data_IF_182915755606
#
_entry.id   IF_182915755606
#
_cell.length_a   1.000
_cell.length_b   1.000
_cell.length_c   1.000
_cell.angle_alpha   90.00
_cell.angle_beta   90.00
_cell.angle_gamma   90.00
#
_symmetry.space_group_name_H-M   'P 1'
#
loop_
_entity.id
_entity.type
_entity.pdbx_description
1 polymer ?
#
# COMPACT_ATOMS: atom_id res chain seq x y z
N UNK A 1 -10.82 -39.55 -2.96
CA UNK A 1 -9.66 -40.15 -2.17
C UNK A 1 -9.16 -39.88 -0.74
N UNK A 2 -8.92 -40.54 -0.01
CA UNK A 2 -8.71 -39.76 1.51
C UNK A 2 -7.63 -38.97 1.11
N UNK A 3 -7.44 -37.68 1.72
CA UNK A 3 -6.21 -37.13 1.70
C UNK A 3 -6.25 -35.77 3.31
N UNK A 4 -5.04 -35.53 2.96
CA UNK A 4 -5.23 -34.55 4.34
C UNK A 4 -5.46 -32.70 3.54
N UNK A 5 -6.41 -32.21 4.20
CA UNK A 5 -7.45 -31.14 3.98
C UNK A 5 -7.54 -30.22 5.35
N UNK A 6 -7.87 -29.03 5.12
CA UNK A 6 -8.08 -28.33 6.14
C UNK A 6 -9.53 -28.15 6.61
N UNK A 7 -9.66 -28.17 7.87
CA UNK A 7 -10.91 -27.83 8.49
C UNK A 7 -10.77 -26.76 9.52
N UNK A 8 -11.99 -26.02 9.08
CA UNK A 8 -12.36 -24.23 9.38
C UNK A 8 -13.61 -24.72 10.47
N UNK A 9 -13.59 -24.24 11.39
CA UNK A 9 -14.69 -24.50 12.89
C UNK A 9 -15.04 -23.15 13.38
N UNK A 10 -16.37 -22.90 12.79
CA UNK A 10 -17.19 -21.55 12.62
C UNK A 10 -17.22 -21.34 13.70
N UNK A 11 -17.96 -21.77 15.02
CA UNK A 11 -17.43 -21.28 16.28
C UNK A 11 -16.56 -20.41 17.01
N UNK A 12 -15.36 -20.74 16.31
CA UNK A 12 -13.95 -19.95 16.78
C UNK A 12 -13.69 -19.49 15.84
N UNK A 13 -13.96 -19.23 14.75
CA UNK A 13 -14.09 -18.03 13.22
C UNK A 13 -14.52 -16.86 13.63
N UNK A 14 -13.71 -15.86 13.43
CA UNK A 14 -14.28 -14.63 13.77
C UNK A 14 -14.63 -13.60 12.35
N UNK A 15 -14.28 -14.42 11.41
CA UNK A 15 -14.25 -13.83 9.95
C UNK A 15 -13.31 -12.79 9.49
N UNK A 16 -12.24 -12.41 10.27
CA UNK A 16 -11.48 -12.04 10.10
C UNK A 16 -10.28 -11.69 8.54
N UNK A 17 -10.89 -13.01 7.93
CA UNK A 17 -10.33 -13.11 6.29
C UNK A 17 -8.41 -13.53 6.59
N UNK A 18 -7.90 -13.57 7.40
CA UNK A 18 -6.59 -13.67 7.32
C UNK A 18 -6.17 -15.27 6.81
N UNK A 19 -6.87 -15.95 7.20
CA UNK A 19 -6.39 -17.51 6.25
C UNK A 19 -7.01 -17.36 4.51
N UNK A 20 -8.04 -16.59 4.54
CA UNK A 20 -8.66 -16.42 2.84
C UNK A 20 -7.42 -16.01 2.00
N UNK A 21 -6.73 -14.80 2.69
CA UNK A 21 -5.44 -14.11 2.16
C UNK A 21 -4.32 -14.97 2.22
N UNK A 22 -3.95 -15.68 3.06
CA UNK A 22 -2.67 -16.46 3.16
C UNK A 22 -3.42 -17.84 2.12
N UNK A 23 -4.07 -18.22 1.77
CA UNK A 23 -4.54 -19.19 0.65
C UNK A 23 -4.39 -18.54 -0.69
N UNK A 24 -2.73 -18.90 -0.68
CA UNK A 24 -2.35 -18.82 -2.25
C UNK A 24 -3.26 -19.35 -3.70
N UNK A 25 -3.40 -20.55 -3.29
CA UNK A 25 -4.57 -21.46 -3.81
C UNK A 25 -5.84 -21.17 -4.36
N UNK A 26 -6.64 -20.01 -3.17
CA UNK A 26 -7.57 -19.37 -3.11
C UNK A 26 -8.66 -20.40 -2.67
N UNK A 27 -8.53 -21.38 -1.82
CA UNK A 27 -9.70 -22.19 -1.82
C UNK A 27 -10.67 -21.83 -0.63
N UNK A 28 -10.22 -20.87 -0.21
CA UNK A 28 -10.69 -20.02 1.47
C UNK A 28 -12.00 -18.62 0.84
N UNK A 29 -13.03 -18.93 1.17
CA UNK A 29 -13.54 -17.38 0.85
C UNK A 29 -14.57 -17.12 2.16
N UNK A 30 -15.13 -15.70 2.68
CA UNK A 30 -15.70 -15.28 3.47
C UNK A 30 -17.04 -15.38 3.33
N UNK A 31 -18.06 -16.09 3.58
CA UNK A 31 -19.21 -16.37 3.89
C UNK A 31 -19.79 -15.87 4.79
N UNK A 32 -20.65 -14.84 4.88
CA UNK A 32 -21.74 -14.36 6.25
C UNK A 32 -21.15 -14.04 7.41
N UNK A 33 -19.57 -13.43 6.70
CA UNK A 33 -18.80 -13.47 8.20
C UNK A 33 -18.10 -14.38 8.47
N UNK A 34 -17.79 -15.37 8.06
CA UNK A 34 -17.13 -16.61 8.35
C UNK A 34 -16.08 -17.32 7.53
N UNK A 35 -15.18 -17.63 7.42
CA UNK A 35 -14.08 -18.92 6.40
C UNK A 35 -14.96 -20.02 6.22
N UNK A 36 -14.55 -20.13 5.40
CA UNK A 36 -15.06 -21.32 4.54
C UNK A 36 -14.26 -21.99 3.54
N UNK A 37 -13.75 -23.47 3.35
CA UNK A 37 -13.23 -23.98 2.63
C UNK A 37 -13.94 -23.94 1.44
N UNK A 38 -14.37 -23.50 0.24
CA UNK A 38 -15.42 -23.48 -1.11
C UNK A 38 -15.12 -24.31 -2.04
N UNK A 39 -13.44 -24.66 -1.95
CA UNK A 39 -12.80 -25.18 -3.56
C UNK A 39 -11.83 -26.63 -3.21
N UNK A 40 -12.76 -27.51 -2.50
CA UNK A 40 -11.78 -28.34 -1.58
C UNK A 40 -10.80 -29.02 -2.35
N UNK A 41 -10.78 -29.02 -4.01
CA UNK A 41 -9.78 -29.15 -4.73
C UNK A 41 -8.97 -28.46 -5.42
N UNK A 42 -8.94 -27.03 -4.45
CA UNK A 42 -7.96 -25.84 -5.01
C UNK A 42 -6.78 -26.16 -3.72
N UNK A 43 -7.13 -26.78 -2.36
CA UNK A 43 -6.53 -26.89 -1.60
C UNK A 43 -5.39 -28.01 -1.46
N UNK A 44 -4.43 -27.48 -1.47
CA UNK A 44 -2.70 -28.32 -1.42
C UNK A 44 -2.66 -29.26 -0.23
N UNK A 45 -3.28 -28.68 1.29
CA UNK A 45 -2.79 -29.44 2.49
C UNK A 45 -1.86 -29.03 2.74
N UNK A 46 -1.32 -28.19 2.19
CA UNK A 46 0.32 -27.77 3.32
C UNK A 46 -0.13 -26.53 4.65
N UNK A 47 -1.05 -26.01 4.61
CA UNK A 47 -1.62 -25.51 5.68
C UNK A 47 -1.15 -23.78 5.89
N UNK A 48 -0.67 -22.69 4.86
CA UNK A 48 -0.49 -21.77 5.20
C UNK A 48 -1.01 -20.52 5.83
N UNK A 49 -2.61 -21.13 5.49
CA UNK A 49 -3.80 -20.25 6.06
C UNK A 49 -3.48 -20.66 7.49
N UNK A 50 -3.14 -22.00 8.44
CA UNK A 50 -3.40 -21.99 10.25
C UNK A 50 -2.73 -21.08 10.47
N UNK A 51 -0.94 -20.90 10.43
CA UNK A 51 -0.09 -19.67 11.97
C UNK A 51 -0.63 -18.40 11.46
N UNK A 52 -1.59 -18.47 9.91
CA UNK A 52 -2.46 -16.93 9.79
C UNK A 52 -3.68 -16.41 10.66
N UNK A 53 -4.01 -18.06 11.53
CA UNK A 53 -5.58 -17.69 12.24
C UNK A 53 -5.15 -17.90 13.21
N UNK A 54 -5.94 -16.12 13.76
CA UNK A 54 -5.16 -15.48 15.45
C UNK A 54 -6.58 -16.09 16.25
N UNK A 55 -7.56 -16.42 15.84
CA UNK A 55 -8.43 -17.84 17.29
C UNK A 55 -8.20 -18.70 16.67
N UNK A 56 -7.34 -19.76 15.83
CA UNK A 56 -6.96 -21.44 15.83
C UNK A 56 -7.55 -22.01 15.42
N UNK A 57 -8.76 -21.31 14.14
CA UNK A 57 -10.40 -22.18 14.28
C UNK A 57 -9.65 -22.97 12.85
N UNK A 58 -9.09 -22.97 12.98
CA UNK A 58 -7.99 -24.01 11.48
C UNK A 58 -7.45 -24.91 11.95
N UNK A 59 -7.77 -26.38 11.19
CA UNK A 59 -6.86 -27.66 11.62
C UNK A 59 -6.88 -28.20 10.40
N UNK A 60 -5.91 -29.64 10.40
CA UNK A 60 -5.96 -30.59 9.13
C UNK A 60 -7.05 -31.52 9.81
N UNK A 61 -7.75 -32.15 8.96
CA UNK A 61 -8.67 -33.62 8.96
C UNK A 61 -7.90 -33.98 7.67
N UNK A 62 -8.27 -35.26 7.71
CA UNK A 62 -7.81 -36.34 6.68
C UNK A 62 -9.52 -36.71 6.74
N UNK A 63 -9.94 -36.67 5.59
CA UNK A 63 -10.61 -37.71 4.82
C UNK A 63 -11.14 -37.28 3.66
N UNK A 64 -12.20 -38.16 3.12
CA UNK A 64 -12.27 -38.48 1.32
C UNK A 64 -12.53 -37.25 0.85
N UNK A 65 -11.82 -36.47 0.13
CA UNK A 65 -12.32 -35.14 -0.96
C UNK A 65 -11.22 -35.49 -2.32
N UNK A 66 -11.85 -34.41 -3.13
CA UNK A 66 -11.32 -34.63 -4.54
C UNK A 66 -9.90 -34.26 -4.05
N UNK A 67 -9.23 -34.55 -5.49
CA UNK A 67 -7.55 -34.29 -5.33
C UNK A 67 -7.45 -33.07 -5.82
N UNK A 68 -6.20 -33.06 -5.55
CA UNK A 68 -5.95 -31.38 -5.67
C UNK A 68 -5.47 -30.68 -7.26
N UNK A 69 -6.23 -30.18 -8.08
CA UNK A 69 -6.31 -29.55 -9.38
C UNK A 69 -5.50 -28.59 -9.48
N UNK A 70 -4.02 -28.84 -9.73
CA UNK A 70 -2.89 -27.53 -9.73
C UNK A 70 -3.39 -26.91 -11.16
N UNK A 71 -4.11 -27.41 -12.40
CA UNK A 71 -4.50 -26.73 -13.95
C UNK A 71 -5.80 -25.83 -13.26
N UNK A 72 -6.73 -26.26 -12.17
CA UNK A 72 -8.00 -25.40 -12.13
C UNK A 72 -7.20 -24.02 -11.37
N UNK A 73 -6.54 -24.40 -10.47
CA UNK A 73 -6.07 -23.50 -9.52
C UNK A 73 -5.04 -22.18 -10.88
N UNK A 74 -4.46 -22.63 -11.47
CA UNK A 74 -3.61 -21.58 -12.74
C UNK A 74 -4.62 -21.38 -13.24
N UNK A 75 -5.67 -21.84 -14.14
CA UNK A 75 -6.63 -21.41 -14.62
C UNK A 75 -7.21 -19.84 -14.22
N UNK A 76 -7.69 -20.04 -12.87
CA UNK A 76 -9.01 -19.72 -11.80
C UNK A 76 -8.01 -18.34 -11.77
N UNK A 77 -6.32 -18.15 -11.28
CA UNK A 77 -5.44 -17.47 -10.83
C UNK A 77 -4.98 -16.77 -12.01
N UNK A 78 -5.35 -17.13 -13.41
CA UNK A 78 -5.23 -16.78 -14.98
C UNK A 78 -6.24 -15.62 -15.00
N UNK A 79 -7.57 -16.21 -14.66
CA UNK A 79 -8.87 -15.64 -14.74
C UNK A 79 -9.15 -14.40 -14.10
N UNK A 80 -8.84 -14.35 -12.43
CA UNK A 80 -8.61 -13.26 -11.69
C UNK A 80 -7.74 -12.05 -12.09
N UNK A 81 -6.35 -12.51 -12.96
CA UNK A 81 -5.24 -11.60 -13.16
C UNK A 81 -5.71 -10.80 -14.66
N UNK A 82 -6.52 -11.32 -15.23
CA UNK A 82 -7.38 -10.76 -16.49
C UNK A 82 -8.55 -9.69 -16.16
N UNK A 83 -9.23 -10.79 -15.32
CA UNK A 83 -10.31 -9.43 -14.77
C UNK A 83 -9.86 -8.25 -14.16
N UNK A 84 -8.68 -8.71 -13.53
CA UNK A 84 -8.24 -7.13 -13.22
C UNK A 84 -7.46 -6.61 -13.92
N UNK A 85 -7.12 -6.70 -14.94
CA UNK A 85 -7.08 -5.78 -16.15
C UNK A 85 -7.69 -5.33 -16.88
N UNK A 86 -9.12 -6.02 -17.03
CA UNK A 86 -10.29 -5.48 -17.40
C UNK A 86 -11.29 -4.86 -16.28
N UNK A 87 -11.39 -4.84 -14.83
CA UNK A 87 -11.71 -3.92 -14.14
C UNK A 87 -10.96 -3.60 -13.03
N UNK A 88 -9.99 -2.50 -13.53
CA UNK A 88 -9.50 -1.64 -12.41
C UNK A 88 -10.60 -0.88 -11.52
N UNK A 89 -11.82 -1.62 -10.84
CA UNK A 89 -12.28 -1.22 -10.11
C UNK A 89 -12.77 -2.10 -9.07
N UNK A 90 -12.54 -1.83 -7.70
CA UNK A 90 -12.98 -2.13 -6.53
C UNK A 90 -12.77 -3.62 -6.36
N UNK A 91 -12.02 -4.14 -5.78
CA UNK A 91 -11.47 -4.98 -5.29
C UNK A 91 -10.01 -5.08 -4.13
N UNK A 92 -10.13 -4.31 -3.01
CA UNK A 92 -9.21 -4.25 -2.21
C UNK A 92 -9.61 -3.55 -1.33
N UNK A 93 -9.04 -3.50 0.40
CA UNK A 93 -9.09 -2.72 1.24
C UNK A 93 -9.07 -1.79 0.49
N UNK A 94 -9.80 -0.87 1.84
CA UNK A 94 -9.70 0.89 0.89
C UNK A 94 -8.15 1.68 0.98
N UNK A 95 -7.78 1.29 1.53
CA UNK A 95 -6.29 1.85 2.30
C UNK A 95 -5.08 1.65 1.14
N UNK A 96 -5.13 0.06 0.20
CA UNK A 96 -4.16 -0.11 -0.37
C UNK A 96 -4.65 -0.13 -2.00
N UNK A 97 -5.58 0.69 -2.06
CA UNK A 97 -6.00 1.04 -3.42
C UNK A 97 -5.38 2.10 -4.21
N UNK A 98 -4.63 2.17 -4.96
CA UNK A 98 -4.29 3.46 -6.12
C UNK A 98 -5.44 3.89 -6.68
N UNK A 99 -4.98 5.03 -6.69
CA UNK A 99 -6.18 6.28 -6.90
C UNK A 99 -5.61 7.71 -7.59
N UNK A 100 -5.93 8.24 -8.63
CA UNK A 100 -5.09 9.57 -8.66
C UNK A 100 -6.70 10.47 -8.23
N UNK A 101 -6.10 11.47 -7.51
CA UNK A 101 -7.50 12.44 -7.02
C UNK A 101 -6.80 13.49 -8.16
N UNK A 102 -8.40 13.81 -8.58
CA UNK A 102 -8.62 14.82 -9.13
C UNK A 102 -9.02 16.01 -8.88
N UNK A 103 -8.21 17.04 -8.25
CA UNK A 103 -9.33 18.11 -7.95
C UNK A 103 -8.95 19.40 -8.76
N UNK A 104 -10.99 19.91 -9.16
CA UNK A 104 -10.75 21.03 -10.25
C UNK A 104 -10.39 22.34 -9.17
N UNK A 105 -9.64 22.78 -9.69
CA UNK A 105 -9.72 24.33 -9.19
C UNK A 105 -10.13 25.20 -9.54
N UNK A 106 -12.20 25.38 -8.72
CA UNK A 106 -12.71 26.08 -8.75
C UNK A 106 -12.18 27.05 -8.13
N UNK A 107 -12.12 28.23 -9.24
CA UNK A 107 -12.39 29.83 -8.48
C UNK A 107 -12.95 30.29 -7.87
N UNK A 108 -13.79 30.20 -6.84
CA UNK A 108 -14.43 30.65 -6.27
C UNK A 108 -14.33 32.01 -5.41
N UNK A 109 -14.39 32.76 -6.59
CA UNK A 109 -14.50 34.32 -5.67
C UNK A 109 -14.92 34.07 -4.09
N UNK A 110 -14.36 34.32 -3.15
CA UNK A 110 -14.85 34.43 -2.00
C UNK A 110 -15.20 35.83 -1.82
N UNK A 111 -16.44 35.95 -1.13
CA UNK A 111 -16.81 37.47 -0.28
C UNK A 111 -16.88 37.09 1.00
N UNK A 112 -15.95 37.51 1.68
CA UNK A 112 -16.14 37.55 2.84
C UNK A 112 -16.50 36.80 3.91
N UNK A 113 -15.92 35.63 4.94
CA UNK A 113 -15.55 35.93 6.44
C UNK A 113 -14.30 34.94 5.97
N UNK A 114 -13.57 35.07 7.74
CA UNK A 114 -12.49 34.65 7.77
C UNK A 114 -12.23 33.33 9.02
N UNK A 115 -12.43 32.26 7.77
CA UNK A 115 -12.50 30.70 7.73
C UNK A 115 -12.08 30.44 6.50
N UNK A 116 -10.32 30.40 6.01
CA UNK A 116 -9.94 29.84 5.31
C UNK A 116 -10.24 28.48 5.28
N UNK A 117 -11.47 27.35 4.62
CA UNK A 117 -11.80 26.07 5.01
C UNK A 117 -10.46 25.72 4.26
N UNK A 118 -9.18 24.68 4.87
CA UNK A 118 -7.37 24.43 4.09
C UNK A 118 -8.54 22.99 3.51
N UNK A 119 -8.71 23.14 2.46
CA UNK A 119 -8.85 21.90 1.53
C UNK A 119 -7.72 21.24 1.29
N UNK A 120 -7.69 19.83 1.55
CA UNK A 120 -6.79 18.88 1.15
C UNK A 120 -6.02 19.00 -0.30
N UNK A 121 -4.88 18.79 -0.45
CA UNK A 121 -4.11 19.38 -1.83
C UNK A 121 -3.84 17.65 -2.06
N UNK A 122 -3.78 16.54 -1.39
CA UNK A 122 -3.41 15.59 -2.15
C UNK A 122 -4.15 14.82 -3.42
N UNK A 123 -3.27 14.51 -4.19
CA UNK A 123 -3.21 14.19 -5.57
C UNK A 123 -2.94 12.07 -5.69
N UNK A 124 -2.86 12.12 -4.81
CA UNK A 124 -2.45 10.11 -5.15
C UNK A 124 -3.39 9.38 -3.66
N UNK A 125 -3.46 8.13 -4.15
CA UNK A 125 -3.37 7.32 -3.09
C UNK A 125 -3.22 6.13 -3.30
N UNK A 126 -2.50 5.16 -2.57
CA UNK A 126 -2.00 5.22 -0.91
C UNK A 126 -0.96 6.21 -1.27
N UNK A 127 -0.50 6.55 -0.15
CA UNK A 127 0.35 7.40 0.67
C UNK A 127 1.76 6.98 0.87
N UNK A 128 1.55 5.82 2.08
CA UNK A 128 2.35 5.45 2.58
C UNK A 128 3.44 4.53 1.30
N UNK A 129 5.01 4.61 1.53
CA UNK A 129 5.50 4.09 0.74
C UNK A 129 5.40 2.42 0.52
N UNK A 130 5.44 1.64 1.80
CA UNK A 130 5.02 0.21 1.25
C UNK A 130 3.95 0.09 0.86
N UNK A 131 2.87 1.06 0.66
CA UNK A 131 1.43 0.46 -0.06
C UNK A 131 1.55 1.01 -1.29
N UNK A 132 2.62 2.16 -2.02
CA UNK A 132 2.02 2.60 -3.16
C UNK A 132 2.76 1.75 -4.08
N UNK A 133 2.05 1.50 -5.06
CA UNK A 133 2.05 0.52 -6.46
C UNK A 133 3.72 0.97 -7.06
N UNK A 134 4.61 0.18 -7.41
CA UNK A 134 6.19 0.53 -8.14
C UNK A 134 5.63 1.15 -9.48
N UNK A 135 4.84 1.25 -10.00
CA UNK A 135 3.89 2.35 -11.09
C UNK A 135 2.63 2.34 -11.09
N UNK A 136 2.28 3.71 -11.50
CA UNK A 136 0.71 4.03 -11.49
C UNK A 136 0.92 5.26 -12.20
N UNK A 137 -0.43 5.58 -12.92
CA UNK A 137 -0.41 6.88 -14.07
C UNK A 137 -0.43 8.18 -13.41
N UNK A 138 -0.04 8.09 -12.01
CA UNK A 138 -0.31 9.14 -11.39
C UNK A 138 1.09 10.01 -11.10
N UNK A 139 2.63 8.94 -11.38
CA UNK A 139 4.05 8.89 -11.47
C UNK A 139 4.33 9.60 -12.85
N UNK A 140 3.70 9.28 -13.42
CA UNK A 140 4.07 9.90 -15.06
C UNK A 140 3.99 11.39 -15.21
N UNK A 141 5.30 12.09 -15.13
CA UNK A 141 5.35 13.43 -15.09
C UNK A 141 5.29 14.06 -14.04
N UNK A 142 5.23 13.15 -12.74
CA UNK A 142 5.25 13.85 -11.39
C UNK A 142 6.54 14.56 -10.79
N UNK A 143 6.07 15.68 -9.84
CA UNK A 143 7.02 16.14 -9.32
C UNK A 143 6.80 15.27 -7.54
N UNK A 144 7.64 14.20 -7.54
CA UNK A 144 7.81 13.23 -6.28
C UNK A 144 7.83 14.21 -4.66
N UNK A 145 7.08 14.01 -4.13
CA UNK A 145 7.20 14.18 -2.28
C UNK A 145 7.35 13.01 -1.34
N UNK A 146 8.76 12.75 -1.04
CA UNK A 146 9.15 11.70 -0.06
C UNK A 146 9.47 12.24 1.62
N UNK A 147 8.00 12.41 2.10
CA UNK A 147 8.66 13.15 3.06
C UNK A 147 8.34 11.98 4.64
N UNK A 148 8.86 12.31 6.09
CA UNK A 148 8.34 11.63 7.00
C UNK A 148 6.91 11.79 8.10
N UNK A 149 6.65 11.09 8.19
CA UNK A 149 5.26 10.49 8.74
C UNK A 149 4.87 11.92 9.81
N UNK A 150 5.84 12.75 10.57
CA UNK A 150 5.78 13.75 11.46
C UNK A 150 5.65 14.74 10.78
N UNK A 151 6.10 14.72 9.58
CA UNK A 151 6.51 16.20 9.05
C UNK A 151 5.01 17.15 8.86
N UNK A 152 4.05 16.01 8.51
CA UNK A 152 2.33 17.15 7.96
C UNK A 152 1.98 17.74 9.52
N UNK A 153 2.24 17.18 10.78
CA UNK A 153 1.61 17.37 11.76
C UNK A 153 2.70 18.55 12.31
N UNK A 154 3.93 18.45 12.27
CA UNK A 154 4.68 19.45 12.83
C UNK A 154 4.47 20.86 11.92
N UNK A 155 3.90 21.14 10.49
CA UNK A 155 3.87 22.06 10.10
C UNK A 155 2.97 22.60 9.56
N UNK A 156 2.37 23.23 9.60
CA UNK A 156 1.12 23.92 9.46
C UNK A 156 0.62 23.86 8.17
N UNK A 157 1.41 24.28 7.28
CA UNK A 157 0.81 24.62 5.85
C UNK A 157 1.56 23.72 5.05
N UNK A 158 1.57 22.19 5.34
CA UNK A 158 1.98 21.48 4.44
C UNK A 158 1.67 20.99 3.93
N UNK A 159 0.37 21.03 3.54
CA UNK A 159 -0.47 20.60 2.18
C UNK A 159 0.30 22.11 1.33
N UNK A 160 0.23 23.15 1.78
CA UNK A 160 -0.02 24.23 0.58
C UNK A 160 1.76 24.26 0.43
N UNK A 161 2.75 24.30 0.73
CA UNK A 161 4.03 24.28 0.76
C UNK A 161 4.69 23.26 0.25
N UNK A 162 4.33 21.66 0.74
CA UNK A 162 4.52 20.44 0.18
C UNK A 162 3.64 19.73 -0.63
N UNK A 163 2.61 19.33 -0.23
CA UNK A 163 1.81 18.69 -0.71
C UNK A 163 1.08 19.17 -2.47
N UNK A 164 0.68 20.20 -2.55
CA UNK A 164 0.10 21.00 -3.41
C UNK A 164 1.48 20.54 -5.07
N UNK A 165 0.75 20.02 -5.98
CA UNK A 165 1.16 19.77 -7.06
C UNK A 165 2.50 18.85 -7.28
N UNK A 166 2.40 17.60 -6.24
CA UNK A 166 3.23 16.90 -6.34
C UNK A 166 2.57 15.57 -5.65
N UNK A 167 3.24 14.63 -6.32
CA UNK A 167 2.80 12.77 -5.76
C UNK A 167 3.60 12.64 -4.21
N UNK A 168 2.66 12.28 -3.56
CA UNK A 168 3.16 12.30 -1.88
C UNK A 168 3.55 10.98 -1.71
N UNK A 169 4.70 10.80 -0.86
CA UNK A 169 4.90 9.49 -0.51
C UNK A 169 5.23 9.84 1.09
N UNK A 170 4.90 9.00 2.09
CA UNK A 170 5.62 9.24 2.87
C UNK A 170 6.26 7.99 4.24
N UNK A 171 6.73 7.65 4.85
CA UNK A 171 6.94 6.59 5.92
C UNK A 171 7.85 7.16 6.71
N UNK A 172 7.83 5.97 8.07
CA UNK A 172 8.68 6.35 9.24
C UNK A 172 9.55 5.11 9.24
N UNK A 173 11.32 5.41 8.62
CA UNK A 173 12.10 4.33 8.92
C UNK A 173 11.93 3.52 10.68
N UNK A 174 12.43 4.58 11.19
CA UNK A 174 12.03 4.05 12.64
C UNK A 174 11.03 3.07 12.98
N UNK A 175 9.38 3.23 12.33
CA UNK A 175 8.25 2.52 13.06
C UNK A 175 8.11 1.17 11.92
N UNK A 176 8.33 1.29 10.69
CA UNK A 176 8.22 0.67 9.67
C UNK A 176 9.13 -0.61 9.57
N UNK A 177 10.82 -0.39 10.01
CA UNK A 177 11.77 -1.27 10.02
C UNK A 177 12.51 -1.60 8.98
N UNK A 178 12.38 -1.02 7.73
CA UNK A 178 12.44 -1.56 6.42
C UNK A 178 13.40 -0.70 5.64
N UNK A 179 14.09 -0.99 4.65
CA UNK A 179 15.00 -0.19 4.09
C UNK A 179 14.09 0.47 2.72
N UNK A 180 13.52 1.61 2.71
CA UNK A 180 12.73 2.11 1.38
C UNK A 180 13.68 2.54 0.25
N UNK A 181 14.88 2.34 0.25
CA UNK A 181 16.01 2.70 -0.85
C UNK A 181 15.46 1.79 -1.67
N UNK A 182 15.24 0.41 -2.05
CA UNK A 182 14.26 -0.65 -2.93
C UNK A 182 13.47 -0.24 -3.77
N UNK A 183 12.48 0.11 -3.15
CA UNK A 183 11.16 0.68 -3.59
C UNK A 183 11.38 1.93 -3.75
N UNK A 184 11.66 2.78 -3.52
CA UNK A 184 11.93 3.96 -3.92
C UNK A 184 12.73 4.16 -5.25
N UNK A 185 13.91 3.21 -5.31
CA UNK A 185 14.77 2.97 -6.66
C UNK A 185 13.62 3.08 -7.84
N UNK A 186 12.70 1.53 -7.45
CA UNK A 186 12.10 0.68 -8.81
C UNK A 186 10.65 1.92 -8.84
N UNK A 187 10.45 2.52 -7.73
CA UNK A 187 9.56 3.32 -8.57
C UNK A 187 9.94 4.56 -9.96
N UNK A 188 11.10 5.04 -9.01
CA UNK A 188 11.89 6.49 -9.56
C UNK A 188 12.41 5.59 -11.12
N UNK A 189 12.68 4.20 -11.01
CA UNK A 189 13.46 3.74 -12.21
C UNK A 189 11.99 3.70 -13.42
N UNK A 190 11.15 3.26 -13.11
CA UNK A 190 9.94 2.98 -13.68
C UNK A 190 9.28 3.38 -14.44
N UNK A 191 8.84 5.30 -13.05
CA UNK A 191 8.24 6.53 -13.87
C UNK A 191 9.14 7.49 -14.29
N UNK A 192 8.22 8.26 -15.34
CA UNK A 192 8.93 9.21 -15.48
C UNK A 192 8.50 10.87 -14.58
N UNK A 193 9.48 10.44 -13.41
CA UNK A 193 9.65 11.62 -12.20
C UNK A 193 10.16 13.22 -12.90
N UNK A 194 10.08 13.97 -12.43
CA UNK A 194 10.52 15.15 -12.90
C UNK A 194 11.48 15.92 -11.86
N UNK A 195 10.95 15.87 -10.56
CA UNK A 195 11.61 16.34 -9.46
C UNK A 195 11.54 15.31 -8.39
N UNK A 196 12.27 15.30 -7.28
CA UNK A 196 12.19 14.87 -5.89
C UNK A 196 12.33 15.82 -4.41
N UNK A 197 11.49 15.74 -3.86
CA UNK A 197 11.53 16.88 -2.66
C UNK A 197 11.49 16.17 -1.11
N UNK A 198 12.73 15.69 -0.52
CA UNK A 198 12.72 15.13 0.53
C UNK A 198 12.16 15.89 1.44
N UNK A 199 11.09 15.62 2.72
CA UNK A 199 10.92 16.30 3.65
C UNK A 199 11.31 15.61 4.89
N UNK A 200 12.24 15.91 5.95
CA UNK A 200 12.15 15.46 6.97
C UNK A 200 12.06 16.38 8.22
N UNK A 201 11.95 15.90 9.41
CA UNK A 201 12.16 16.00 10.59
C UNK A 201 13.47 16.27 11.04
N UNK A 202 14.17 17.01 12.04
CA UNK A 202 15.09 17.25 12.57
C UNK A 202 16.08 16.46 13.22
N UNK A 203 14.84 15.53 14.12
CA UNK A 203 15.30 14.58 15.02
C UNK A 203 16.11 13.38 14.07
N UNK A 204 17.20 12.59 14.71
CA UNK A 204 17.92 11.63 13.93
C UNK A 204 17.18 10.66 13.29
N UNK A 205 16.16 9.64 13.84
CA UNK A 205 15.56 8.85 13.04
C UNK A 205 14.74 9.01 12.15
N UNK A 206 14.46 10.10 11.50
CA UNK A 206 14.61 10.86 10.27
C UNK A 206 15.74 10.82 8.93
N UNK A 207 16.75 10.40 9.49
CA UNK A 207 17.79 10.55 8.51
C UNK A 207 17.95 9.23 8.00
N UNK A 208 17.44 8.13 8.39
CA UNK A 208 17.10 6.80 7.47
C UNK A 208 16.46 7.18 6.44
N UNK A 209 14.79 7.65 6.50
CA UNK A 209 14.37 8.24 5.05
C UNK A 209 15.14 9.19 4.23
N UNK A 210 15.89 10.21 4.57
CA UNK A 210 17.07 10.77 3.44
C UNK A 210 18.00 9.74 3.13
N UNK A 211 18.68 9.22 3.93
CA UNK A 211 19.48 8.08 3.17
C UNK A 211 18.96 7.32 2.30
N UNK A 212 17.94 6.93 2.46
CA UNK A 212 17.34 5.68 1.83
C UNK A 212 16.91 6.68 -0.02
N UNK A 213 16.41 7.68 -0.01
CA UNK A 213 15.81 8.32 -1.18
C UNK A 213 16.99 8.61 -1.30
N UNK A 214 18.07 9.13 -1.43
CA UNK A 214 19.48 9.74 -1.92
C UNK A 214 20.06 8.31 -2.01
N UNK A 215 19.92 7.68 -1.93
CA UNK A 215 20.48 6.20 -2.74
C UNK A 215 19.84 5.52 -3.76
N UNK A 216 18.40 5.80 -3.42
CA UNK A 216 17.09 5.19 -4.81
C UNK A 216 17.77 6.21 -5.73
N UNK A 217 18.27 7.64 -5.61
CA UNK A 217 18.11 8.73 -6.47
C UNK A 217 19.23 8.33 -7.16
N UNK A 218 20.52 7.41 -6.71
CA UNK A 218 22.01 7.54 -7.32
C UNK A 218 21.47 5.70 -7.83
N UNK A 219 21.20 4.99 -7.36
CA UNK A 219 20.42 3.73 -7.66
C UNK A 219 19.79 3.39 -9.28
N UNK A 220 18.73 4.50 -9.53
CA UNK A 220 17.90 4.38 -10.58
C UNK A 220 18.67 4.99 -11.55
N UNK A 221 19.80 5.60 -11.48
CA UNK A 221 21.03 5.86 -12.86
C UNK A 221 19.95 6.81 -13.72
N UNK A 222 18.79 7.77 -13.25
CA UNK A 222 18.49 8.89 -13.44
C UNK A 222 18.93 10.44 -12.83
N UNK A 223 19.55 10.76 -13.24
CA UNK A 223 19.86 12.38 -13.60
C UNK A 223 18.14 13.33 -13.02
N UNK A 224 17.95 13.53 -11.86
CA UNK A 224 16.58 14.39 -11.62
C UNK A 224 17.26 15.63 -9.87
N UNK A 225 16.67 16.53 -10.58
CA UNK A 225 16.63 17.64 -9.79
C UNK A 225 16.36 17.08 -8.51
N UNK A 226 16.70 17.36 -6.99
CA UNK A 226 16.30 17.08 -5.86
C UNK A 226 16.34 18.06 -4.57
N UNK A 227 15.94 18.18 -3.73
CA UNK A 227 16.45 18.91 -2.51
C UNK A 227 16.02 17.85 -1.22
N UNK A 228 16.28 18.07 -0.44
CA UNK A 228 16.24 17.99 1.03
C UNK A 228 15.88 19.61 1.96
N UNK A 229 14.72 19.06 2.71
CA UNK A 229 13.79 20.28 3.37
C UNK A 229 13.68 19.81 5.47
N UNK A 230 14.62 20.17 5.96
CA UNK A 230 14.10 19.38 7.29
C UNK A 230 13.13 20.85 8.35
N UNK A 231 12.16 19.99 8.41
CA UNK A 231 11.41 21.05 9.75
C UNK A 231 11.90 20.53 11.11
N UNK A 232 11.97 21.59 11.89
CA UNK A 232 11.94 21.37 13.66
C UNK A 232 10.74 20.46 14.12
N UNK A 233 10.48 20.30 15.27
CA UNK A 233 9.89 19.91 16.35
C UNK A 233 8.44 21.01 16.36
N UNK A 234 9.06 22.03 16.61
CA UNK A 234 8.49 23.06 16.47
C UNK A 234 7.71 23.74 15.56
N UNK A 235 7.70 23.31 14.25
CA UNK A 235 7.21 23.29 12.99
C UNK A 235 7.65 24.51 12.06
N UNK A 236 9.27 24.66 11.97
CA UNK A 236 10.02 25.88 11.19
C UNK A 236 10.80 25.20 10.08
N UNK A 237 11.01 25.42 9.34
CA UNK A 237 11.88 25.12 7.88
C UNK A 237 12.96 25.46 8.78
N UNK A 238 14.25 24.95 8.62
CA UNK A 238 15.65 25.13 8.90
C UNK A 238 16.68 24.87 8.33
N UNK A 239 16.11 24.11 6.81
CA UNK A 239 17.34 23.74 6.43
C UNK A 239 16.19 23.87 4.95
#
# INVERSE_FOLDING_TARGET
MIRKIIRIDKEKCNGCGACANACHEGAIDIINGKAELVREHFCDGLGDCLPECPTGAISFEEREAPAYDEEAVKEAQKKVFAKNQAMSTHTGCPGSRSMQIQRSETSETIKSTPSVEQLSKLQNWPVQIKLAPVSAPYFNGAKLLIAADCTAYAYASFHQDFIRNKVTLIGCPKLDQVDYSEKLTAIIQNNNIQSVTIVRMEVPCCGGLEIAAKKALQDSGKFLPWQVITISIDGKIIE
#
